data_IF_736358489898
#
_entry.id   IF_736358489898
#
_cell.length_a   1.000
_cell.length_b   1.000
_cell.length_c   1.000
_cell.angle_alpha   90.00
_cell.angle_beta   90.00
_cell.angle_gamma   90.00
#
_symmetry.space_group_name_H-M   'P 1'
#
loop_
_entity.id
_entity.type
_entity.pdbx_description
1 polymer ?
#
# COMPACT_ATOMS: atom_id res chain seq x y z
N UNK A 1 -11.97 0.39 -28.41
CA UNK A 1 -13.64 0.72 -27.50
C UNK A 1 -13.85 2.80 -28.08
N UNK A 2 -14.37 3.22 -29.40
CA UNK A 2 -14.32 4.73 -29.74
C UNK A 2 -15.19 5.31 -28.97
N UNK A 3 -14.48 6.39 -28.17
CA UNK A 3 -15.47 6.83 -27.05
C UNK A 3 -15.46 8.42 -27.88
N UNK A 4 -16.90 8.47 -28.45
CA UNK A 4 -17.27 9.85 -29.34
C UNK A 4 -17.42 10.68 -28.42
N UNK A 5 -16.29 11.86 -28.17
CA UNK A 5 -16.72 12.92 -27.38
C UNK A 5 -17.95 14.09 -28.70
N UNK A 6 -19.01 14.63 -27.87
CA UNK A 6 -19.72 15.37 -28.70
C UNK A 6 -18.86 17.00 -28.90
N UNK A 7 -19.11 17.86 -29.22
CA UNK A 7 -18.95 19.31 -29.72
C UNK A 7 -19.06 19.87 -28.53
N UNK A 8 -19.55 19.68 -27.09
CA UNK A 8 -19.10 20.26 -26.03
C UNK A 8 -18.48 19.46 -24.66
N UNK A 9 -17.72 18.52 -25.36
CA UNK A 9 -16.83 17.41 -25.18
C UNK A 9 -17.44 15.96 -23.92
N UNK A 10 -19.24 16.40 -23.55
CA UNK A 10 -19.38 15.24 -23.38
C UNK A 10 -19.52 14.04 -24.00
N UNK A 11 -19.32 13.08 -23.24
CA UNK A 11 -19.54 11.48 -23.54
C UNK A 11 -20.46 11.07 -24.59
N UNK A 12 -20.82 10.49 -25.72
CA UNK A 12 -21.66 10.28 -26.38
C UNK A 12 -21.51 8.51 -26.66
N UNK A 13 -22.94 8.05 -26.19
CA UNK A 13 -23.22 6.76 -26.22
C UNK A 13 -23.16 6.08 -27.48
N UNK A 14 -22.14 5.44 -27.90
CA UNK A 14 -22.38 5.00 -29.28
C UNK A 14 -22.82 3.46 -29.42
N UNK A 15 -23.70 3.36 -30.03
CA UNK A 15 -24.66 2.36 -30.07
C UNK A 15 -24.19 0.90 -31.09
N UNK A 16 -23.03 0.75 -30.45
CA UNK A 16 -21.89 -0.53 -31.50
C UNK A 16 -22.05 -1.80 -30.69
N UNK A 17 -22.92 -2.10 -31.23
CA UNK A 17 -23.11 -3.96 -30.79
C UNK A 17 -21.96 -4.52 -31.31
N UNK A 18 -21.20 -4.53 -29.93
CA UNK A 18 -19.45 -5.64 -30.01
C UNK A 18 -20.24 -7.03 -29.67
N UNK A 19 -19.69 -8.00 -30.01
CA UNK A 19 -19.46 -9.44 -29.84
C UNK A 19 -17.82 -10.07 -29.51
N UNK A 20 -18.12 -11.04 -28.42
CA UNK A 20 -17.23 -11.42 -28.33
C UNK A 20 -17.32 -13.16 -28.36
N UNK A 21 -17.16 -13.61 -28.94
CA UNK A 21 -17.54 -15.02 -29.76
C UNK A 21 -18.61 -15.82 -29.37
N UNK A 22 -19.41 -14.54 -30.52
CA UNK A 22 -20.90 -14.74 -30.66
C UNK A 22 -21.67 -14.20 -29.74
N UNK A 23 -21.45 -13.75 -28.00
CA UNK A 23 -21.81 -13.42 -26.99
C UNK A 23 -21.74 -11.81 -27.32
N UNK A 24 -22.60 -11.19 -27.14
CA UNK A 24 -22.72 -9.45 -27.30
C UNK A 24 -22.33 -8.87 -25.77
N UNK A 25 -21.34 -7.93 -26.07
CA UNK A 25 -20.70 -7.14 -24.82
C UNK A 25 -21.79 -5.97 -24.47
N UNK A 26 -22.07 -6.17 -23.17
CA UNK A 26 -23.05 -5.23 -22.88
C UNK A 26 -22.72 -4.02 -23.05
N UNK A 27 -23.03 -2.67 -23.81
CA UNK A 27 -22.83 -1.70 -24.18
C UNK A 27 -23.40 -0.47 -22.58
N UNK A 28 -22.19 -0.51 -22.06
CA UNK A 28 -22.72 0.65 -20.50
C UNK A 28 -22.52 1.63 -20.83
N UNK A 29 -23.01 2.85 -20.14
CA UNK A 29 -23.57 4.18 -20.08
C UNK A 29 -22.38 4.73 -18.99
N UNK A 30 -22.00 5.76 -19.22
CA UNK A 30 -21.03 7.04 -18.29
C UNK A 30 -21.86 6.54 -16.91
N UNK A 31 -23.09 6.17 -16.60
CA UNK A 31 -23.45 5.75 -15.13
C UNK A 31 -23.44 4.20 -14.87
N UNK A 32 -23.27 3.85 -15.61
CA UNK A 32 -23.72 2.14 -15.47
C UNK A 32 -21.80 1.53 -14.84
N UNK A 33 -22.19 0.50 -14.08
CA UNK A 33 -20.87 -0.39 -14.23
C UNK A 33 -21.18 -1.85 -14.21
N UNK A 34 -20.25 -2.64 -14.92
CA UNK A 34 -19.92 -3.53 -14.98
C UNK A 34 -19.42 -4.23 -13.19
N UNK A 35 -19.95 -5.26 -12.36
CA UNK A 35 -19.90 -5.88 -11.04
C UNK A 35 -18.74 -6.97 -11.74
N UNK A 36 -17.42 -6.90 -11.54
CA UNK A 36 -16.63 -8.13 -11.44
C UNK A 36 -15.77 -8.25 -10.27
N UNK A 37 -16.00 -9.92 -9.82
CA UNK A 37 -15.59 -9.91 -8.64
C UNK A 37 -16.32 -9.62 -7.54
N UNK A 38 -17.35 -8.97 -7.42
CA UNK A 38 -18.23 -8.17 -6.37
C UNK A 38 -17.75 -6.64 -6.11
N UNK A 39 -17.00 -6.24 -7.26
CA UNK A 39 -16.59 -4.32 -7.12
C UNK A 39 -17.22 -4.41 -8.21
N UNK A 40 -17.87 -2.59 -8.88
CA UNK A 40 -18.49 -2.61 -9.94
C UNK A 40 -16.76 -1.83 -10.59
N UNK A 41 -17.19 -2.01 -11.99
CA UNK A 41 -15.97 -1.39 -12.51
C UNK A 41 -17.12 -0.91 -13.89
N UNK A 42 -16.70 0.51 -14.25
CA UNK A 42 -17.65 1.35 -14.73
C UNK A 42 -16.61 2.93 -15.30
N UNK A 43 -17.33 3.80 -14.97
CA UNK A 43 -17.28 5.54 -15.63
C UNK A 43 -17.30 6.12 -14.36
N UNK A 44 -18.60 6.32 -13.53
CA UNK A 44 -18.58 6.97 -12.40
C UNK A 44 -17.67 6.31 -11.29
N UNK A 45 -16.49 7.58 -11.43
CA UNK A 45 -15.61 7.49 -10.29
C UNK A 45 -15.99 7.77 -8.85
N UNK A 46 -17.02 8.55 -8.37
CA UNK A 46 -17.25 8.83 -7.18
C UNK A 46 -18.47 7.94 -6.39
N UNK A 47 -19.26 7.25 -7.39
CA UNK A 47 -19.85 5.97 -6.69
C UNK A 47 -19.27 5.14 -5.93
N UNK A 48 -17.68 4.86 -6.68
CA UNK A 48 -16.95 3.75 -6.70
C UNK A 48 -15.88 4.22 -5.89
N UNK A 49 -15.67 5.28 -5.04
CA UNK A 49 -14.96 5.94 -4.15
C UNK A 49 -15.98 5.09 -2.40
N UNK A 50 -17.19 5.40 -3.02
CA UNK A 50 -18.42 5.47 -1.36
C UNK A 50 -18.68 3.32 -1.40
N UNK A 51 -18.47 2.67 -2.86
CA UNK A 51 -18.47 1.45 -2.77
C UNK A 51 -17.51 0.29 -1.93
N UNK A 52 -16.63 1.12 -0.84
CA UNK A 52 -15.75 0.46 0.55
C UNK A 52 -16.13 0.35 1.40
N UNK A 53 -17.42 1.36 1.28
CA UNK A 53 -17.33 2.09 2.94
C UNK A 53 -18.54 1.28 3.64
N UNK A 54 -19.39 0.38 3.18
CA UNK A 54 -19.82 -0.88 3.66
C UNK A 54 -18.65 -2.19 3.99
N UNK A 55 -17.87 -2.60 3.50
CA UNK A 55 -16.99 -3.29 3.58
C UNK A 55 -16.05 -2.77 4.78
N UNK A 56 -15.75 -1.87 4.95
CA UNK A 56 -14.44 -1.02 6.15
C UNK A 56 -15.92 -1.25 7.02
N UNK A 57 -16.87 -0.57 7.10
CA UNK A 57 -17.82 -0.55 8.67
C UNK A 57 -17.87 -1.99 8.78
N UNK A 58 -17.94 -3.25 7.89
CA UNK A 58 -18.29 -4.81 8.44
C UNK A 58 -16.82 -4.95 8.93
N UNK A 59 -15.64 -4.60 8.13
CA UNK A 59 -14.41 -4.89 8.72
C UNK A 59 -14.09 -4.62 9.97
N UNK A 60 -14.51 -3.24 10.47
CA UNK A 60 -14.04 -3.05 11.80
C UNK A 60 -15.22 -3.17 12.73
N UNK A 61 -16.43 -3.85 12.56
CA UNK A 61 -17.44 -4.70 13.19
C UNK A 61 -16.39 -6.18 13.44
N UNK A 62 -16.27 -6.67 12.79
CA UNK A 62 -15.51 -7.80 12.86
C UNK A 62 -14.00 -8.18 13.52
N UNK A 63 -13.64 -6.50 13.28
CA UNK A 63 -11.88 -6.34 14.21
C UNK A 63 -12.64 -6.01 15.89
N UNK A 64 -13.57 -5.27 15.75
CA UNK A 64 -14.44 -5.52 17.42
C UNK A 64 -14.51 -6.70 18.23
N UNK A 65 -15.17 -7.87 17.07
CA UNK A 65 -15.67 -8.79 17.84
C UNK A 65 -14.16 -9.63 17.79
N UNK A 66 -13.35 -9.69 17.24
CA UNK A 66 -12.02 -10.21 17.53
C UNK A 66 -11.17 -9.86 18.45
N UNK A 67 -11.18 -8.30 18.82
CA UNK A 67 -10.28 -7.72 20.08
C UNK A 67 -11.07 -8.33 21.38
N UNK A 68 -12.42 -8.67 20.99
CA UNK A 68 -13.24 -9.48 22.36
C UNK A 68 -13.32 -10.60 22.46
N UNK A 69 -12.78 -11.09 21.61
CA UNK A 69 -13.26 -12.91 21.55
C UNK A 69 -12.86 -13.44 22.45
N UNK A 70 -11.51 -13.07 23.67
CA UNK A 70 -10.95 -13.76 24.54
C UNK A 70 -9.83 -14.60 24.29
N UNK A 71 -9.41 -14.32 22.76
CA UNK A 71 -8.19 -14.70 22.07
C UNK A 71 -6.86 -14.14 22.73
N UNK A 72 -5.82 -14.80 22.73
CA UNK A 72 -4.37 -14.61 23.56
C UNK A 72 -4.24 -13.06 22.28
N UNK A 73 -3.58 -12.44 22.76
CA UNK A 73 -3.05 -10.81 22.09
C UNK A 73 -2.59 -11.27 20.85
N UNK A 74 -1.29 -12.76 20.71
CA UNK A 74 -1.12 -13.02 19.76
C UNK A 74 -1.63 -13.51 18.30
N UNK A 75 -2.80 -14.14 19.19
CA UNK A 75 -3.51 -15.15 18.20
C UNK A 75 -4.42 -13.78 17.69
N UNK A 76 -4.84 -13.15 18.31
CA UNK A 76 -5.95 -11.59 17.55
C UNK A 76 -4.99 -11.05 16.29
N UNK A 77 -3.55 -10.63 16.76
CA UNK A 77 -2.58 -10.04 15.89
C UNK A 77 -2.33 -10.83 14.57
N UNK A 78 -2.08 -12.41 15.00
CA UNK A 78 -2.27 -12.96 13.82
C UNK A 78 -3.69 -13.13 13.17
N UNK A 79 -4.78 -13.28 13.68
CA UNK A 79 -6.15 -13.40 12.87
C UNK A 79 -6.12 -11.75 12.17
N UNK A 80 -5.80 -10.99 12.51
CA UNK A 80 -5.97 -9.63 11.91
C UNK A 80 -5.27 -9.79 10.13
N UNK A 81 -4.25 -10.40 10.58
CA UNK A 81 -3.40 -9.86 9.08
C UNK A 81 -3.85 -11.24 8.13
N UNK A 82 -4.39 -12.78 8.52
CA UNK A 82 -4.13 -13.68 7.95
C UNK A 82 -6.01 -13.59 7.96
N UNK A 83 -6.85 -13.17 8.20
CA UNK A 83 -8.66 -13.23 7.97
C UNK A 83 -8.89 -12.07 7.54
N UNK A 84 -8.44 -10.22 8.66
CA UNK A 84 -9.08 -9.62 8.53
C UNK A 84 -8.62 -8.95 7.16
N UNK A 85 -7.63 -8.52 6.86
CA UNK A 85 -6.82 -8.02 6.08
C UNK A 85 -6.80 -8.71 4.40
N UNK A 86 -6.79 -9.38 4.20
CA UNK A 86 -7.28 -10.06 2.87
C UNK A 86 -8.73 -9.86 2.50
N UNK A 87 -9.65 -9.90 3.11
CA UNK A 87 -11.26 -9.91 2.92
C UNK A 87 -11.02 -8.02 2.28
N UNK A 88 -10.48 -6.93 1.97
CA UNK A 88 -10.45 -5.78 1.78
C UNK A 88 -9.37 -5.43 0.35
N UNK A 89 -8.42 -6.74 0.80
CA UNK A 89 -6.84 -6.60 -0.42
C UNK A 89 -7.63 -6.15 -1.73
N UNK A 90 -8.07 -7.30 -2.32
CA UNK A 90 -8.91 -7.20 -3.56
C UNK A 90 -9.22 -5.94 -3.81
N UNK A 91 -10.00 -5.35 -3.08
CA UNK A 91 -11.15 -4.21 -2.97
C UNK A 91 -10.09 -3.15 -2.97
N UNK A 92 -8.95 -2.86 -2.02
CA UNK A 92 -8.13 -1.98 -2.26
C UNK A 92 -7.39 -2.05 -2.73
N UNK A 93 -7.49 -2.96 -3.99
CA UNK A 93 -6.26 -3.07 -5.21
C UNK A 93 -7.09 -2.37 -6.47
N UNK A 94 -8.28 -2.09 -6.54
CA UNK A 94 -8.96 -1.56 -7.58
C UNK A 94 -10.02 -0.57 -7.44
N UNK A 95 -10.46 -0.31 -6.63
CA UNK A 95 -11.01 0.83 -5.68
C UNK A 95 -9.97 2.18 -5.31
N UNK A 96 -10.73 3.22 -5.25
CA UNK A 96 -10.06 4.94 -4.48
C UNK A 96 -10.59 5.05 -3.57
N UNK A 97 -10.41 4.22 -2.55
CA UNK A 97 -11.48 4.50 -1.27
C UNK A 97 -11.38 6.30 -0.66
N UNK A 98 -12.18 6.77 0.24
CA UNK A 98 -11.43 8.12 1.10
C UNK A 98 -10.44 8.13 1.93
N UNK A 99 -9.11 8.44 2.12
CA UNK A 99 -8.36 8.13 2.99
C UNK A 99 -8.34 8.18 4.41
N UNK A 100 -9.52 9.03 4.31
CA UNK A 100 -10.52 9.32 5.69
C UNK A 100 -10.93 7.85 6.47
N UNK A 101 -11.84 7.11 5.73
CA UNK A 101 -12.47 5.86 5.49
C UNK A 101 -11.19 5.03 6.06
N UNK A 102 -10.02 4.74 5.43
CA UNK A 102 -8.91 3.70 5.79
C UNK A 102 -8.64 4.29 7.23
N UNK A 103 -8.20 5.45 7.31
CA UNK A 103 -7.28 5.76 8.64
C UNK A 103 -8.72 5.79 9.45
N UNK A 104 -10.20 5.66 9.17
CA UNK A 104 -10.88 5.90 10.33
C UNK A 104 -11.00 4.04 11.43
N UNK A 105 -10.42 3.07 10.72
CA UNK A 105 -9.90 1.79 10.41
C UNK A 105 -8.63 1.16 11.16
N UNK A 106 -7.75 2.07 10.59
CA UNK A 106 -6.68 2.20 11.36
C UNK A 106 -5.97 2.55 13.02
N UNK A 107 -6.94 3.56 13.17
CA UNK A 107 -6.86 4.52 14.66
C UNK A 107 -7.94 3.46 15.15
N UNK A 108 -9.09 2.91 14.90
CA UNK A 108 -10.13 1.71 15.76
C UNK A 108 -9.24 0.33 16.10
N UNK A 109 -8.61 0.15 14.92
CA UNK A 109 -7.66 -1.34 15.20
C UNK A 109 -6.53 -1.04 16.10
N UNK A 110 -5.57 0.14 15.97
CA UNK A 110 -4.39 0.76 17.12
C UNK A 110 -5.06 1.14 18.34
N UNK A 111 -6.16 1.60 18.49
CA UNK A 111 -6.98 1.62 19.99
C UNK A 111 -7.06 0.39 20.26
N UNK A 112 -7.53 -0.86 19.66
CA UNK A 112 -8.53 -2.08 20.06
C UNK A 112 -6.89 -2.81 20.85
N UNK A 113 -6.03 -2.49 20.04
CA UNK A 113 -4.53 -3.64 20.02
C UNK A 113 -4.14 -2.49 21.87
N UNK A 114 -3.58 -1.34 21.47
CA UNK A 114 -3.46 -1.21 22.95
C UNK A 114 -3.94 -1.18 23.77
N UNK A 115 -5.32 -1.35 24.21
CA UNK A 115 -6.06 -1.71 25.29
C UNK A 115 -6.04 -3.52 25.50
N UNK A 116 -5.97 -4.28 24.36
CA UNK A 116 -5.44 -5.89 24.73
C UNK A 116 -4.14 -5.54 24.80
N UNK A 117 -3.19 -5.42 24.55
CA UNK A 117 -1.57 -5.14 25.17
C UNK A 117 -0.93 -4.74 26.08
N UNK A 118 -2.92 -3.69 26.86
CA UNK A 118 -2.00 -3.17 27.93
C UNK A 118 -1.22 -1.90 27.78
N UNK A 119 -1.16 -1.13 26.53
CA UNK A 119 0.08 -0.20 25.92
C UNK A 119 -0.40 1.01 27.09
N UNK A 120 0.37 2.10 27.54
CA UNK A 120 0.24 3.51 27.92
C UNK A 120 0.18 3.80 26.78
N UNK A 121 -0.46 5.15 26.68
CA UNK A 121 -0.39 6.38 25.93
C UNK A 121 0.57 6.54 25.13
N UNK A 122 1.87 7.04 26.20
CA UNK A 122 2.49 7.14 25.47
C UNK A 122 3.62 5.89 24.76
N UNK A 123 3.09 4.69 24.79
CA UNK A 123 4.04 4.02 24.12
C UNK A 123 4.00 4.18 22.57
N UNK A 124 5.04 3.67 22.12
CA UNK A 124 4.73 3.69 20.22
C UNK A 124 4.19 3.07 19.52
N UNK A 125 2.74 3.39 18.36
CA UNK A 125 2.66 2.67 17.61
C UNK A 125 3.53 1.96 16.31
N UNK A 126 4.70 3.05 16.51
CA UNK A 126 5.68 2.23 15.56
C UNK A 126 5.82 0.99 15.33
N UNK A 127 5.69 0.10 16.62
CA UNK A 127 6.08 -0.96 17.40
C UNK A 127 5.22 -1.97 16.29
N UNK A 128 3.98 -1.23 16.49
CA UNK A 128 2.74 -2.20 15.67
C UNK A 128 2.80 -2.67 14.50
N UNK A 129 3.50 -1.67 13.59
CA UNK A 129 3.69 -1.63 12.10
C UNK A 129 5.10 -2.35 11.81
N UNK A 130 6.03 -1.92 12.35
CA UNK A 130 7.71 -2.68 12.14
C UNK A 130 7.42 -4.20 12.25
N UNK A 131 8.04 -4.69 11.65
CA UNK A 131 8.20 -6.02 11.30
C UNK A 131 8.55 -7.12 12.07
N UNK A 132 8.02 -8.43 12.24
CA UNK A 132 8.34 -9.14 13.45
C UNK A 132 9.64 -9.67 13.54
N UNK A 133 10.31 -9.74 12.27
CA UNK A 133 11.99 -9.93 12.50
C UNK A 133 12.62 -9.17 12.92
N UNK A 134 12.12 -7.82 13.09
CA UNK A 134 13.30 -6.79 13.80
C UNK A 134 11.84 -6.49 15.08
N UNK A 135 11.42 -7.20 15.55
CA UNK A 135 10.81 -6.90 16.54
C UNK A 135 9.30 -6.49 17.19
N UNK A 136 8.77 -6.07 15.93
CA UNK A 136 7.39 -5.55 15.75
C UNK A 136 6.08 -6.36 15.36
N UNK A 137 4.95 -6.36 15.65
CA UNK A 137 4.08 -6.90 15.48
C UNK A 137 3.71 -7.10 13.90
N UNK A 138 3.82 -6.59 13.15
CA UNK A 138 4.16 -6.60 11.48
C UNK A 138 2.82 -6.78 10.95
N UNK A 139 2.52 -5.56 11.97
CA UNK A 139 0.69 -5.29 10.86
C UNK A 139 1.62 -4.14 10.07
N UNK A 140 0.38 -3.50 8.86
CA UNK A 140 0.53 -2.62 8.32
C UNK A 140 -1.17 -1.64 8.00
N UNK A 141 -0.72 -0.58 8.56
CA UNK A 141 -2.14 0.92 8.41
C UNK A 141 -3.06 0.27 6.85
N UNK A 142 -4.16 0.31 6.91
CA UNK A 142 -4.88 -0.28 5.43
C UNK A 142 -4.31 1.27 4.71
N UNK A 143 -3.94 2.21 4.70
CA UNK A 143 -3.53 3.67 3.82
C UNK A 143 -2.02 3.18 3.76
N UNK A 144 -1.37 2.36 4.02
CA UNK A 144 -0.48 2.21 3.61
C UNK A 144 -0.42 1.04 2.49
N UNK A 145 -1.38 -0.46 3.33
CA UNK A 145 -1.60 -1.19 2.26
C UNK A 145 -2.44 -1.16 0.87
N UNK A 146 -3.47 0.02 0.79
CA UNK A 146 -3.71 0.00 -0.35
C UNK A 146 -2.59 0.81 -1.10
N UNK A 147 -1.87 1.69 -0.80
CA UNK A 147 -0.40 2.22 -1.91
C UNK A 147 0.25 1.24 -2.37
N UNK A 148 0.40 0.01 -1.40
CA UNK A 148 1.71 -1.15 -1.42
C UNK A 148 0.88 -1.93 -2.82
N UNK A 149 -0.32 -2.37 -2.31
CA UNK A 149 -1.39 -2.81 -3.91
C UNK A 149 -1.47 -2.00 -4.78
N UNK A 150 -1.30 -0.90 -4.83
CA UNK A 150 -1.21 -0.25 -6.35
C UNK A 150 0.04 0.13 -6.61
N UNK A 151 0.76 -0.07 -6.03
CA UNK A 151 2.23 -0.14 -6.74
C UNK A 151 2.59 -1.48 -6.89
N UNK A 152 2.44 -2.22 -6.92
CA UNK A 152 2.10 -3.51 -6.75
C UNK A 152 1.73 -4.02 -8.21
N UNK A 153 0.39 -3.70 -8.06
CA UNK A 153 -0.14 -4.15 -9.26
C UNK A 153 0.03 -3.42 -10.98
N UNK A 154 0.43 -1.79 -10.65
CA UNK A 154 0.51 -0.89 -11.77
C UNK A 154 2.42 -1.55 -12.09
N UNK A 155 3.18 -2.29 -11.51
CA UNK A 155 4.08 -3.02 -11.89
C UNK A 155 3.98 -4.20 -12.47
N UNK A 156 2.75 -5.18 -11.91
CA UNK A 156 2.57 -6.17 -12.72
C UNK A 156 2.11 -6.23 -14.09
N UNK A 157 0.63 -5.09 -13.91
CA UNK A 157 0.50 -4.67 -15.21
C UNK A 157 1.45 -3.99 -16.26
N UNK A 158 2.35 -3.44 -16.18
CA UNK A 158 3.80 -3.42 -16.83
C UNK A 158 4.13 -4.60 -17.42
N UNK A 159 4.42 -5.79 -16.65
CA UNK A 159 5.48 -6.79 -16.80
C UNK A 159 4.23 -7.79 -16.84
N UNK A 160 3.16 -7.94 -16.84
CA UNK A 160 2.33 -9.20 -17.04
C UNK A 160 2.65 -9.98 -18.24
N UNK A 161 2.63 -11.15 -17.82
CA UNK A 161 2.95 -12.12 -19.34
C UNK A 161 2.11 -12.42 -20.06
N UNK A 162 0.93 -11.37 -20.63
CA UNK A 162 0.04 -11.15 -21.57
C UNK A 162 0.26 -9.74 -22.18
N UNK A 163 0.58 -9.91 -23.26
CA UNK A 163 1.20 -8.89 -23.81
C UNK A 163 -0.07 -7.78 -24.35
N UNK A 164 -1.25 -7.89 -24.29
CA UNK A 164 -2.65 -7.16 -24.62
C UNK A 164 -2.49 -6.26 -23.14
N UNK A 165 -2.66 -6.93 -22.13
CA UNK A 165 -2.13 -6.20 -20.85
C UNK A 165 -0.93 -4.98 -20.59
N UNK A 166 0.34 -5.53 -21.23
CA UNK A 166 1.14 -4.76 -21.19
C UNK A 166 0.79 -3.31 -21.73
N UNK A 167 0.24 -3.34 -23.48
CA UNK A 167 0.21 -2.75 -24.28
C UNK A 167 -0.77 -1.59 -23.76
N UNK A 168 -1.81 -2.09 -23.06
CA UNK A 168 -2.77 -0.84 -22.58
C UNK A 168 -2.50 -0.25 -21.34
N UNK A 169 -1.56 -1.18 -20.50
CA UNK A 169 -0.71 -0.15 -19.38
C UNK A 169 0.18 0.72 -20.34
N UNK A 170 0.81 0.48 -20.68
CA UNK A 170 1.88 1.41 -22.15
C UNK A 170 0.94 2.54 -22.02
N UNK A 171 -0.32 2.20 -22.94
CA UNK A 171 -1.15 3.50 -23.41
C UNK A 171 -1.42 4.15 -22.88
N UNK A 172 -2.28 4.12 -21.86
CA UNK A 172 -2.97 4.41 -20.93
C UNK A 172 -1.62 5.44 -20.62
N UNK A 173 -0.79 5.19 -19.66
CA UNK A 173 0.57 5.95 -19.56
C UNK A 173 0.81 7.16 -20.07
N UNK A 174 0.94 6.92 -21.81
CA UNK A 174 1.18 7.63 -22.57
C UNK A 174 -0.29 8.90 -22.71
N UNK A 175 -1.32 8.41 -22.32
CA UNK A 175 -2.60 9.18 -23.11
C UNK A 175 -2.67 10.00 -21.71
N UNK A 176 -2.20 9.48 -20.24
CA UNK A 176 -2.30 10.53 -19.30
C UNK A 176 -0.81 11.34 -19.69
N UNK A 177 0.00 11.06 -20.17
CA UNK A 177 1.30 11.93 -20.75
C UNK A 177 1.01 12.93 -21.42
N UNK A 178 0.42 12.33 -22.51
CA UNK A 178 -0.49 14.05 -23.65
C UNK A 178 -1.18 14.19 -23.23
N UNK A 179 -2.45 13.84 -22.21
CA UNK A 179 -3.08 14.67 -21.35
C UNK A 179 -2.48 16.24 -20.92
N UNK A 180 -1.34 15.61 -19.90
CA UNK A 180 -0.83 16.80 -18.82
C UNK A 180 0.25 17.87 -19.59
N UNK A 181 0.92 17.10 -20.22
CA UNK A 181 2.10 17.40 -20.88
C UNK A 181 1.94 17.78 -22.53
N UNK A 182 3.06 18.93 -22.76
CA UNK A 182 3.08 19.17 -24.22
C UNK A 182 4.11 17.60 -24.82
N UNK A 183 3.86 16.97 -25.53
CA UNK A 183 4.79 15.92 -25.94
C UNK A 183 4.97 16.21 -27.20
N UNK A 184 6.50 16.04 -27.99
CA UNK A 184 7.11 15.73 -29.68
C UNK A 184 6.34 14.68 -29.71
N UNK A 185 5.40 14.30 -30.59
CA UNK A 185 5.15 13.45 -31.37
C UNK A 185 6.44 12.34 -31.93
N UNK A 186 7.47 12.81 -32.53
CA UNK A 186 8.66 13.03 -33.33
C UNK A 186 9.18 12.00 -32.08
N UNK A 187 9.71 12.66 -31.35
CA UNK A 187 11.12 12.40 -30.32
C UNK A 187 10.20 11.33 -29.23
N UNK A 188 8.92 11.07 -28.85
CA UNK A 188 8.67 9.83 -27.84
C UNK A 188 8.61 9.32 -29.04
N UNK A 189 8.51 8.78 -29.95
CA UNK A 189 7.69 7.64 -30.93
C UNK A 189 8.38 6.36 -30.05
N UNK A 190 9.33 6.19 -30.10
CA UNK A 190 10.12 4.73 -29.93
C UNK A 190 10.66 4.80 -28.55
N UNK A 191 10.49 5.63 -27.81
CA UNK A 191 10.59 6.21 -25.89
C UNK A 191 9.78 6.57 -24.84
N UNK A 192 8.83 5.42 -25.22
CA UNK A 192 7.41 5.09 -24.87
C UNK A 192 7.64 4.71 -23.38
N UNK A 193 8.72 4.07 -23.13
CA UNK A 193 9.02 3.17 -21.74
C UNK A 193 10.33 4.38 -20.88
N UNK A 194 10.55 5.39 -21.63
CA UNK A 194 11.54 6.08 -20.47
C UNK A 194 10.17 7.20 -20.65
N UNK A 195 9.47 7.46 -21.30
CA UNK A 195 8.00 8.47 -21.32
C UNK A 195 7.14 8.07 -19.85
N UNK A 196 7.04 6.67 -19.37
CA UNK A 196 5.96 6.58 -18.90
C UNK A 196 7.15 6.51 -17.49
N UNK A 197 8.95 6.44 -17.33
CA UNK A 197 9.88 5.98 -16.37
C UNK A 197 9.50 7.45 -15.68
N UNK A 198 9.69 8.35 -16.63
CA UNK A 198 9.88 9.50 -16.37
C UNK A 198 8.22 10.69 -15.75
N UNK A 199 6.88 9.95 -15.94
CA UNK A 199 6.16 10.45 -15.89
C UNK A 199 5.47 9.44 -14.33
N UNK A 200 5.90 8.41 -14.05
CA UNK A 200 5.86 7.75 -12.77
C UNK A 200 6.88 8.31 -11.54
N UNK A 201 7.88 8.44 -11.97
CA UNK A 201 9.20 9.50 -11.02
C UNK A 201 8.84 10.85 -11.13
N UNK A 202 7.97 11.26 -11.04
CA UNK A 202 7.54 12.87 -11.45
C UNK A 202 8.44 13.52 -11.74
N UNK A 203 9.08 13.33 -13.11
CA UNK A 203 10.29 13.87 -13.93
C UNK A 203 10.11 14.24 -14.89
N UNK A 204 8.64 14.24 -15.66
CA UNK A 204 8.97 14.56 -17.02
C UNK A 204 8.79 15.67 -17.28
N UNK A 205 7.98 16.31 -16.20
CA UNK A 205 7.64 17.79 -16.31
C UNK A 205 8.93 18.88 -16.26
N UNK A 206 10.35 18.44 -16.04
CA UNK A 206 11.70 18.93 -15.88
C UNK A 206 12.52 18.78 -16.95
N UNK A 207 12.04 17.77 -17.71
CA UNK A 207 12.77 17.49 -19.03
C UNK A 207 12.02 18.30 -19.94
N UNK A 208 13.05 18.86 -20.75
CA UNK A 208 13.17 19.73 -22.25
C UNK A 208 12.53 19.83 -22.76
N UNK A 209 11.72 18.36 -23.02
CA UNK A 209 10.75 18.02 -24.48
C UNK A 209 9.50 17.99 -23.73
N UNK A 210 9.07 18.11 -22.81
CA UNK A 210 7.39 17.88 -21.98
C UNK A 210 7.49 19.11 -20.90
N UNK A 211 7.21 19.89 -21.28
CA UNK A 211 6.66 21.61 -20.49
C UNK A 211 5.26 20.75 -20.02
N UNK A 212 4.82 21.25 -18.59
CA UNK A 212 3.31 20.76 -18.17
C UNK A 212 2.39 22.04 -19.43
N UNK A 213 1.66 21.22 -19.71
CA UNK A 213 -0.24 22.09 -20.27
C UNK A 213 -0.50 23.19 -19.01
N UNK A 214 -0.70 24.40 -19.53
CA UNK A 214 -1.41 25.10 -18.53
C UNK A 214 -2.52 25.08 -17.68
N UNK A 215 -3.42 24.02 -18.63
CA UNK A 215 -4.42 23.44 -17.90
C UNK A 215 -4.58 21.93 -18.28
N UNK A 216 -4.45 21.52 -16.59
CA UNK A 216 -4.59 20.13 -16.38
C UNK A 216 -5.64 19.54 -16.47
N UNK A 217 -6.36 18.79 -17.15
CA UNK A 217 -8.11 18.15 -17.08
C UNK A 217 -7.26 17.37 -15.09
N UNK A 218 -8.57 17.29 -13.93
CA UNK A 218 -8.15 16.05 -13.35
C UNK A 218 -8.65 14.84 -13.80
N UNK A 219 -7.60 14.25 -14.08
CA UNK A 219 -7.07 12.86 -14.66
C UNK A 219 -7.10 11.80 -13.42
N UNK A 220 -7.84 11.66 -12.62
CA UNK A 220 -8.21 10.75 -11.58
C UNK A 220 -7.48 9.25 -12.09
N UNK A 221 -6.02 8.81 -12.24
CA UNK A 221 -5.81 7.49 -12.62
C UNK A 221 -5.09 6.73 -11.80
N UNK A 222 -5.21 5.92 -12.16
CA UNK A 222 -4.13 4.30 -11.16
C UNK A 222 -2.92 4.93 -11.35
N UNK A 223 -2.37 5.20 -12.37
CA UNK A 223 -1.03 5.92 -12.47
C UNK A 223 -0.77 7.00 -11.78
N UNK A 224 -1.51 8.17 -11.31
CA UNK A 224 -1.18 9.01 -10.73
C UNK A 224 -1.20 8.82 -9.59
N UNK A 225 -2.05 7.66 -8.81
CA UNK A 225 -1.70 7.29 -7.72
C UNK A 225 -0.48 6.46 -7.31
N UNK A 226 -0.29 5.78 -8.23
CA UNK A 226 0.94 5.39 -8.01
C UNK A 226 2.02 6.04 -8.09
N UNK A 227 2.19 6.98 -8.84
CA UNK A 227 3.39 8.20 -8.45
C UNK A 227 3.00 8.50 -7.65
N UNK A 228 1.84 8.90 -7.12
CA UNK A 228 2.25 9.48 -5.22
C UNK A 228 2.50 8.78 -4.19
N UNK A 229 2.03 7.33 -4.22
CA UNK A 229 2.32 5.98 -3.83
C UNK A 229 4.27 5.87 -3.92
N UNK A 230 4.41 6.33 -4.75
CA UNK A 230 6.06 5.66 -5.35
C UNK A 230 7.10 6.58 -4.49
N UNK A 231 6.28 8.09 -4.75
CA UNK A 231 7.02 9.12 -3.86
C UNK A 231 6.99 9.09 -2.59
N UNK A 232 5.82 8.83 -2.11
CA UNK A 232 5.54 8.73 -0.43
C UNK A 232 6.33 8.05 -0.21
N UNK A 233 6.70 6.71 -0.42
CA UNK A 233 7.35 5.77 -0.85
C UNK A 233 8.93 5.50 -0.21
N UNK A 234 9.38 6.58 -1.07
CA UNK A 234 11.13 6.69 -1.58
C UNK A 234 11.44 5.23 -2.58
N UNK A 235 10.18 5.32 -2.97
CA UNK A 235 10.67 4.68 -4.39
C UNK A 235 9.99 4.86 -6.02
N UNK A 236 10.92 4.20 -6.79
CA UNK A 236 10.90 4.86 -8.00
C UNK A 236 11.04 3.67 -9.11
N UNK A 237 10.75 4.16 -10.22
CA UNK A 237 10.53 2.79 -11.35
C UNK A 237 12.36 3.37 -11.95
N UNK A 238 13.28 2.44 -12.43
CA UNK A 238 14.22 2.37 -12.75
C UNK A 238 14.80 1.39 -13.91
N UNK A 239 16.00 1.41 -14.60
CA UNK A 239 16.66 0.86 -15.18
C UNK A 239 17.51 -0.35 -14.57
N UNK A 240 16.54 -1.62 -14.95
CA UNK A 240 17.85 -2.78 -14.71
C UNK A 240 18.81 -2.52 -15.78
N UNK A 241 20.00 -2.89 -15.45
CA UNK A 241 21.17 -3.10 -16.57
C UNK A 241 21.24 -4.26 -17.36
N UNK A 242 22.10 -4.49 -17.79
CA UNK A 242 22.17 -5.78 -18.93
C UNK A 242 23.03 -6.59 -17.88
N UNK A 243 22.58 -7.89 -18.07
CA UNK A 243 23.58 -8.60 -17.25
C UNK A 243 24.14 -9.87 -18.14
N UNK A 244 25.65 -9.54 -18.53
CA UNK A 244 25.81 -10.04 -19.58
C UNK A 244 26.47 -11.77 -19.32
N UNK A 245 26.59 -12.02 -18.49
CA UNK A 245 26.83 -13.94 -17.99
C UNK A 245 25.53 -14.13 -17.73
N UNK A 246 24.68 -13.87 -17.59
CA UNK A 246 23.35 -14.31 -18.48
C UNK A 246 22.32 -13.84 -19.71
N UNK A 247 22.87 -13.08 -20.38
CA UNK A 247 22.54 -12.55 -21.58
C UNK A 247 21.18 -11.20 -21.29
N UNK A 248 20.66 -11.33 -20.01
CA UNK A 248 19.65 -10.99 -20.08
C UNK A 248 19.96 -9.21 -20.37
N UNK A 249 18.67 -8.75 -21.04
CA UNK A 249 19.26 -7.05 -21.34
C UNK A 249 18.51 -6.08 -21.00
N UNK A 250 19.07 -5.11 -20.82
CA UNK A 250 18.71 -4.11 -19.61
C UNK A 250 17.41 -4.00 -20.04
N UNK A 251 16.12 -3.59 -18.89
CA UNK A 251 15.02 -3.58 -18.77
C UNK A 251 14.56 -2.08 -18.16
N UNK A 252 13.53 -1.67 -18.97
CA UNK A 252 13.32 -0.44 -18.35
C UNK A 252 11.98 -0.40 -17.09
N UNK A 253 11.74 0.29 -16.49
CA UNK A 253 10.40 0.35 -15.21
C UNK A 253 10.82 -0.74 -14.20
N UNK A 254 11.84 -1.31 -14.12
CA UNK A 254 12.13 -1.81 -12.95
C UNK A 254 11.98 -1.60 -11.89
N UNK A 255 11.07 -2.24 -10.57
CA UNK A 255 11.50 -1.55 -9.32
C UNK A 255 12.44 -2.54 -8.45
N UNK A 256 12.89 -1.66 -7.56
CA UNK A 256 13.95 -2.55 -6.46
C UNK A 256 13.39 -1.77 -5.42
N UNK A 257 13.60 -2.24 -3.95
CA UNK A 257 13.89 -1.76 -2.65
C UNK A 257 15.07 -1.94 -1.76
N UNK A 258 15.21 -0.81 -1.25
CA UNK A 258 16.56 -0.76 -0.22
C UNK A 258 17.42 -1.42 0.17
N UNK A 259 16.37 -2.43 1.06
CA UNK A 259 16.62 -3.76 1.80
C UNK A 259 16.71 -5.29 1.16
N UNK A 260 16.30 -4.94 -0.30
CA UNK A 260 16.68 -6.20 -1.12
C UNK A 260 17.47 -5.89 -2.06
N UNK A 261 18.49 -6.84 -2.69
CA UNK A 261 19.52 -6.83 -3.55
C UNK A 261 19.51 -6.97 -4.89
N UNK A 262 17.78 -7.73 -5.30
CA UNK A 262 17.75 -7.68 -6.58
C UNK A 262 16.73 -7.08 -7.13
N UNK A 263 15.85 -6.98 -8.13
CA UNK A 263 14.92 -6.61 -8.97
C UNK A 263 14.16 -7.21 -8.59
N UNK A 264 12.72 -6.57 -8.05
CA UNK A 264 11.77 -7.30 -7.91
C UNK A 264 10.86 -8.27 -9.00
N UNK A 265 9.90 -9.57 -8.83
CA UNK A 265 9.39 -10.30 -9.65
C UNK A 265 8.05 -9.91 -9.24
N UNK A 266 7.01 -10.71 -9.48
CA UNK A 266 5.81 -10.88 -9.52
C UNK A 266 5.27 -11.75 -8.74
N UNK A 267 6.46 -12.71 -8.05
CA UNK A 267 5.89 -13.21 -7.22
C UNK A 267 6.13 -12.66 -5.50
N UNK A 268 7.48 -11.27 -5.61
CA UNK A 268 7.55 -11.11 -4.66
C UNK A 268 7.46 -9.37 -4.24
N UNK A 269 7.02 -8.84 -5.45
CA UNK A 269 6.75 -7.03 -5.51
C UNK A 269 5.79 -6.90 -4.09
N UNK A 270 4.60 -7.33 -4.15
CA UNK A 270 3.99 -7.02 -3.21
C UNK A 270 4.62 -7.24 -1.85
N UNK A 271 5.63 -8.58 -1.39
CA UNK A 271 6.06 -9.04 -0.13
C UNK A 271 6.90 -7.89 0.13
N UNK A 272 7.86 -7.52 -1.20
CA UNK A 272 9.04 -6.74 -0.41
C UNK A 272 8.28 -4.79 -0.60
N UNK A 273 7.51 -4.57 -1.18
CA UNK A 273 7.13 -3.28 -0.85
C UNK A 273 6.27 -3.13 0.55
N UNK A 274 5.43 -4.05 0.74
CA UNK A 274 4.88 -4.14 2.42
C UNK A 274 5.89 -4.50 3.31
N UNK A 275 6.82 -4.86 3.07
CA UNK A 275 8.31 -4.96 4.20
C UNK A 275 9.36 -3.89 4.40
N UNK A 276 8.83 -3.11 2.97
CA UNK A 276 9.89 -1.36 2.83
C UNK A 276 9.30 -0.38 3.99
N UNK A 277 8.00 -0.73 3.73
CA UNK A 277 7.04 0.28 4.70
C UNK A 277 7.23 0.02 5.97
N UNK A 278 7.12 -1.59 6.30
CA UNK A 278 7.14 -1.59 7.84
C UNK A 278 8.84 -1.48 8.05
N UNK A 279 9.66 -1.49 7.39
CA UNK A 279 10.74 -1.19 7.73
C UNK A 279 11.14 -0.12 8.03
N UNK A 280 10.41 1.10 7.26
CA UNK A 280 10.27 3.08 7.49
C UNK A 280 9.51 2.58 9.15
N UNK A 281 8.72 1.70 9.38
CA UNK A 281 8.28 1.87 11.08
C UNK A 281 9.52 1.72 11.81
N UNK A 282 10.22 0.43 11.86
CA UNK A 282 11.57 0.65 12.24
C UNK A 282 12.57 1.28 12.62
N UNK A 283 12.49 2.10 11.39
CA UNK A 283 13.44 3.07 11.40
C UNK A 283 12.60 4.36 12.31
N UNK A 284 11.65 4.55 12.21
CA UNK A 284 11.24 5.73 13.11
C UNK A 284 11.09 4.96 14.67
N UNK A 285 10.51 3.76 14.48
CA UNK A 285 11.00 3.64 16.36
C UNK A 285 12.43 3.23 16.63
N UNK A 286 13.34 3.14 16.21
CA UNK A 286 14.88 2.84 16.21
C UNK A 286 15.41 4.38 16.26
N UNK A 287 14.60 5.09 15.96
CA UNK A 287 15.23 6.49 16.04
C UNK A 287 14.51 7.54 17.29
N UNK A 288 13.95 6.87 18.30
CA UNK A 288 13.29 7.11 19.21
C UNK A 288 13.75 7.35 20.52
N UNK A 289 14.45 8.43 21.28
CA UNK A 289 15.20 8.43 22.49
C UNK A 289 14.95 7.27 23.38
N UNK A 290 13.71 7.43 23.82
CA UNK A 290 13.32 6.41 25.02
C UNK A 290 12.48 5.01 24.39
N UNK A 291 12.65 4.66 23.29
CA UNK A 291 11.99 3.62 22.74
C UNK A 291 12.71 2.47 22.09
N UNK A 292 13.74 3.25 21.62
CA UNK A 292 14.45 2.54 20.34
C UNK A 292 15.67 1.24 20.79
N UNK A 293 16.01 1.41 22.13
CA UNK A 293 17.08 0.59 22.49
C UNK A 293 16.70 -0.99 22.09
N UNK A 294 15.17 -0.97 22.83
CA UNK A 294 14.52 -2.39 22.25
C UNK A 294 14.70 -2.44 20.39
N UNK A 295 14.65 -1.84 19.80
CA UNK A 295 14.52 -1.62 18.61
C UNK A 295 15.24 -1.96 17.62
N UNK A 296 16.83 -1.61 18.25
CA UNK A 296 17.89 -2.16 18.15
C UNK A 296 18.48 -3.16 18.64
N UNK A 297 18.37 -3.76 19.58
CA UNK A 297 18.91 -5.08 20.00
C UNK A 297 18.14 -6.23 19.94
N UNK A 298 16.72 -5.90 20.02
CA UNK A 298 15.94 -6.90 20.27
C UNK A 298 15.64 -7.45 18.25
N UNK A 299 15.54 -8.44 17.72
CA UNK A 299 15.53 -8.75 16.46
C UNK A 299 15.87 -10.40 16.52
N UNK A 300 15.55 -10.92 14.83
CA UNK A 300 15.66 -12.02 14.69
C UNK A 300 14.92 -13.39 15.56
N UNK A 301 15.53 -14.36 15.70
CA UNK A 301 15.30 -15.50 17.00
C UNK A 301 14.66 -14.93 18.10
N UNK A 302 14.96 -13.67 18.94
CA UNK A 302 14.32 -13.35 19.90
C UNK A 302 13.24 -12.54 19.74
N UNK A 303 12.65 -12.29 18.47
CA UNK A 303 11.34 -12.02 18.21
C UNK A 303 10.19 -13.22 17.72
N UNK A 304 10.96 -14.95 17.58
CA UNK A 304 10.26 -15.94 17.73
C UNK A 304 8.41 -15.59 18.57
N UNK A 305 8.40 -15.34 20.03
CA UNK A 305 7.75 -14.66 20.63
C UNK A 305 6.47 -14.10 20.38
N UNK A 306 6.61 -13.14 19.48
CA UNK A 306 5.42 -12.59 18.81
C UNK A 306 4.87 -12.80 18.21
N UNK A 307 5.01 -13.66 17.02
CA UNK A 307 3.98 -15.10 16.41
C UNK A 307 3.69 -16.19 16.94
N UNK A 308 5.20 -16.71 17.59
CA UNK A 308 4.54 -18.43 18.25
C UNK A 308 5.10 -18.16 19.37
N UNK A 309 4.05 -18.13 20.73
CA UNK A 309 5.01 -17.53 22.20
C UNK A 309 4.49 -19.12 22.77
N UNK A 310 5.11 -20.33 22.48
CA UNK A 310 5.33 -21.64 22.83
C UNK A 310 5.61 -21.53 24.48
N UNK A 311 4.29 -21.76 25.35
CA UNK A 311 4.06 -21.46 26.55
C UNK A 311 4.06 -20.35 27.35
N UNK A 312 4.19 -19.18 26.95
CA UNK A 312 3.83 -18.55 27.72
C UNK A 312 2.35 -17.91 27.71
N UNK A 313 2.12 -17.80 29.05
CA UNK A 313 0.44 -16.94 29.47
C UNK A 313 0.82 -15.66 28.85
N UNK A 314 -0.45 -15.43 28.78
CA UNK A 314 -0.62 -13.81 28.64
C UNK A 314 -0.07 -12.44 29.15
N UNK A 315 0.21 -12.80 30.18
CA UNK A 315 1.24 -11.81 31.51
C UNK A 315 2.21 -11.74 31.18
N UNK A 316 3.17 -13.05 30.58
CA UNK A 316 4.33 -13.00 30.40
C UNK A 316 4.31 -12.37 28.80
N UNK A 317 3.91 -12.52 27.80
CA UNK A 317 3.31 -11.79 26.73
C UNK A 317 3.49 -10.27 27.01
N UNK A 318 2.53 -9.79 28.07
CA UNK A 318 2.34 -8.35 27.73
C UNK A 318 3.21 -7.72 28.50
N UNK A 319 3.96 -8.76 29.28
CA UNK A 319 5.39 -8.19 29.92
C UNK A 319 6.62 -8.19 29.14
N UNK A 320 6.36 -8.93 28.25
CA UNK A 320 7.32 -9.10 27.45
C UNK A 320 7.48 -8.22 26.34
N UNK A 321 6.58 -7.58 25.69
CA UNK A 321 5.79 -6.83 24.88
C UNK A 321 6.13 -4.97 25.27
N UNK A 322 5.92 -5.27 26.71
CA UNK A 322 5.82 -3.62 27.89
C UNK A 322 7.51 -3.70 28.25
N UNK A 323 8.20 -4.60 27.60
CA UNK A 323 10.30 -4.53 27.87
C UNK A 323 10.20 -4.12 26.78
N UNK A 324 10.13 -4.45 25.68
CA UNK A 324 10.51 -4.12 24.32
C UNK A 324 10.09 -2.53 24.26
N UNK A 325 8.68 -1.99 24.86
CA UNK A 325 8.77 -0.66 24.59
C UNK A 325 9.81 -0.32 25.59
N UNK A 326 10.08 -0.86 26.54
CA UNK A 326 10.84 0.14 27.71
C UNK A 326 9.62 0.67 28.46
N UNK A 327 8.48 -0.07 28.82
CA UNK A 327 7.51 0.52 29.63
C UNK A 327 7.74 -0.32 31.12
N UNK A 328 8.57 -1.22 31.38
CA UNK A 328 8.63 -1.99 32.76
C UNK A 328 9.00 -0.70 33.52
N UNK A 329 8.05 -0.84 34.61
CA UNK A 329 8.42 0.35 35.66
C UNK A 329 9.50 -0.21 36.44
N UNK A 330 10.88 0.04 35.96
CA UNK A 330 11.76 -0.23 36.31
C UNK A 330 12.37 1.09 37.01
N UNK A 331 13.50 1.04 37.54
CA UNK A 331 13.76 2.67 38.37
C UNK A 331 14.08 3.40 37.77
N UNK A 332 14.62 3.53 36.36
CA UNK A 332 14.98 4.34 35.64
C UNK A 332 13.43 4.65 34.89
N UNK A 333 12.36 4.26 34.84
CA UNK A 333 11.59 4.55 34.26
C UNK A 333 10.39 5.37 35.23
N UNK A 334 10.50 4.73 36.56
CA UNK A 334 9.99 5.61 37.07
C UNK A 334 10.56 6.87 37.52
N UNK A 335 11.83 7.18 37.36
CA UNK A 335 12.29 8.23 37.89
C UNK A 335 11.82 9.24 37.04
N UNK A 336 11.65 8.64 35.38
CA UNK A 336 11.68 9.22 34.57
C UNK A 336 10.09 9.82 33.86
N UNK A 337 9.16 8.76 34.48
CA UNK A 337 7.96 9.14 34.45
C UNK A 337 7.25 10.10 35.32
N UNK A 338 8.37 10.76 36.80
CA UNK A 338 8.10 11.48 37.55
C UNK A 338 7.09 11.00 38.78
N UNK A 339 7.03 9.74 38.42
CA UNK A 339 6.09 8.74 39.67
C UNK A 339 6.75 8.75 41.30
N UNK A 340 7.95 9.16 41.10
CA UNK A 340 8.59 9.34 42.78
C UNK A 340 7.63 10.70 43.03
N UNK A 341 6.33 10.29 44.11
CA UNK A 341 5.77 10.65 44.83
C UNK A 341 5.47 9.51 46.16
N UNK A 342 6.18 8.16 45.82
CA UNK A 342 5.64 7.36 47.16
C UNK A 342 6.91 6.40 47.53
N UNK A 343 7.88 7.17 48.34
CA UNK A 343 9.36 6.65 49.11
C UNK A 343 8.70 6.07 50.07
N UNK A 344 7.58 5.04 49.75
CA UNK A 344 7.58 3.81 50.95
C UNK A 344 7.12 2.17 50.32
N UNK A 345 8.20 1.82 49.85
CA UNK A 345 7.84 -0.08 50.17
C UNK A 345 8.85 -0.50 51.07
#
# INVERSE_FOLDING_TARGET
MSVQRDVRGLHQTSDLGLQLNGTPIPALSASDSYQYLGIGDGFDHVRRRVELGPAIAQLKHDATALLQSGLAPWQVVKAVKVYLYPRVEYALRHLRPFAQQLEGFDRHLVRGLRHLLRLPTIATTAFLYAPVSRGGLGLLPLTELHGALQVAHGWQMLHSSDPATQRIARQQLRQIAEARYKLDVVLWKDREEELGELLLNSKLGASDPAPPKRRNADIGSLWFDVRGHLHRFGLKFEMAPAVEETGTPAKRLQLRVPHHDGWLDHRDVLRHVKLHLKNKHWKRWAAMTDQDKAARTFGGAGSAFLSRPRGLWESDYRFAVGGRLNQLDTHSVLKRRRLRTHDKC
#
